data_IF_139069717307
#
_entry.id   IF_139069717307
#
_cell.length_a   1.000
_cell.length_b   1.000
_cell.length_c   1.000
_cell.angle_alpha   90.00
_cell.angle_beta   90.00
_cell.angle_gamma   90.00
#
_symmetry.space_group_name_H-M   'P 1'
#
loop_
_entity.id
_entity.type
_entity.pdbx_description
1 polymer ?
#
# COMPACT_ATOMS: atom_id res chain seq x y z
N UNK A 1 -0.59 13.46 -13.64
CA UNK A 1 0.54 13.21 -12.61
C UNK A 1 1.31 12.38 -13.05
N UNK A 2 3.18 13.00 -13.71
CA UNK A 2 4.08 12.77 -14.33
C UNK A 2 4.55 11.54 -13.49
N UNK A 3 4.61 10.03 -13.67
CA UNK A 3 4.95 8.85 -13.29
C UNK A 3 6.85 9.14 -13.32
N UNK A 4 6.81 8.64 -12.10
CA UNK A 4 8.64 8.41 -11.27
C UNK A 4 9.15 7.23 -12.40
N UNK A 5 10.24 7.14 -13.08
CA UNK A 5 10.35 5.78 -14.08
C UNK A 5 11.92 5.84 -13.23
N UNK A 6 12.52 4.52 -12.92
CA UNK A 6 14.00 4.36 -12.46
C UNK A 6 13.75 2.84 -12.93
N UNK A 7 15.11 2.40 -13.61
CA UNK A 7 15.63 1.13 -13.76
C UNK A 7 15.30 0.41 -12.73
N UNK A 8 15.30 -1.25 -13.22
CA UNK A 8 15.62 -1.98 -12.24
C UNK A 8 16.78 -2.37 -11.05
N UNK A 9 18.06 -1.35 -11.40
CA UNK A 9 18.94 -1.36 -10.84
C UNK A 9 18.80 -0.28 -9.56
N UNK A 10 18.65 0.05 -10.36
CA UNK A 10 17.92 1.77 -9.33
C UNK A 10 17.14 1.87 -8.15
N UNK A 11 15.89 1.26 -8.77
CA UNK A 11 15.32 0.61 -7.21
C UNK A 11 15.87 -0.86 -6.37
N UNK A 12 16.53 -1.48 -6.62
CA UNK A 12 17.33 -2.23 -5.97
C UNK A 12 18.05 -1.42 -4.94
N UNK A 13 19.09 -0.63 -5.42
CA UNK A 13 19.91 0.04 -4.39
C UNK A 13 18.48 0.98 -3.89
N UNK A 14 17.78 1.48 -3.77
CA UNK A 14 16.88 2.09 -2.73
C UNK A 14 15.77 1.46 -1.96
N UNK A 15 15.66 0.12 -2.58
CA UNK A 15 15.05 -1.07 -1.58
C UNK A 15 15.63 -2.09 -1.03
N UNK A 16 15.08 -2.66 0.02
CA UNK A 16 15.53 -4.32 0.56
C UNK A 16 15.05 -4.87 -0.48
N UNK A 17 15.24 -6.34 0.11
CA UNK A 17 14.80 -7.38 -1.01
C UNK A 17 13.02 -7.59 -0.81
N UNK A 18 12.41 -7.51 0.20
CA UNK A 18 11.30 -7.58 0.03
C UNK A 18 10.44 -6.83 -0.08
N UNK A 19 10.94 -5.39 -0.32
CA UNK A 19 10.08 -4.08 -0.05
C UNK A 19 10.38 -4.34 -1.97
N UNK A 20 11.05 -4.56 -2.50
CA UNK A 20 11.59 -4.66 -4.00
C UNK A 20 10.43 -6.04 -4.59
N UNK A 21 10.63 -6.91 -4.27
CA UNK A 21 9.66 -8.12 -4.67
C UNK A 21 8.09 -7.78 -4.57
N UNK A 22 7.67 -6.97 -3.60
CA UNK A 22 6.48 -6.31 -3.29
C UNK A 22 5.90 -5.56 -4.64
N UNK A 23 6.82 -4.34 -4.54
CA UNK A 23 6.57 -3.04 -5.30
C UNK A 23 6.86 -3.45 -5.92
N UNK A 24 8.45 -3.90 -7.13
CA UNK A 24 8.30 -4.08 -8.13
C UNK A 24 8.16 -5.49 -9.31
N UNK A 25 7.77 -6.26 -8.45
CA UNK A 25 7.71 -8.03 -8.84
C UNK A 25 6.25 -8.29 -8.57
N UNK A 26 5.48 -7.27 -7.81
CA UNK A 26 4.21 -7.74 -7.80
C UNK A 26 4.00 -8.73 -6.54
N UNK A 27 4.85 -9.26 -5.98
CA UNK A 27 4.94 -10.13 -4.84
C UNK A 27 3.91 -9.35 -3.36
N UNK A 28 3.42 -10.14 -2.90
CA UNK A 28 2.98 -10.54 -1.29
C UNK A 28 3.84 -10.88 -0.14
N UNK A 29 3.03 -10.29 0.46
CA UNK A 29 4.35 -10.57 1.75
C UNK A 29 3.04 -11.27 2.95
N UNK A 30 3.77 -12.53 3.59
CA UNK A 30 2.96 -13.21 4.10
C UNK A 30 2.14 -12.87 5.45
N UNK A 31 1.01 -12.96 5.46
CA UNK A 31 0.04 -12.60 6.73
C UNK A 31 0.91 -12.06 7.92
N UNK A 32 0.76 -10.98 8.26
CA UNK A 32 0.95 -10.71 10.05
C UNK A 32 2.76 -10.80 9.81
N UNK A 33 3.55 -10.56 8.73
CA UNK A 33 4.82 -10.86 8.96
C UNK A 33 5.35 -9.11 8.62
N UNK A 34 4.62 -8.07 8.16
CA UNK A 34 4.77 -6.80 7.88
C UNK A 34 4.92 -5.96 8.76
N UNK A 35 5.47 -5.02 9.26
CA UNK A 35 5.15 -4.34 10.47
C UNK A 35 4.23 -3.28 11.00
N UNK A 36 3.11 -3.32 10.11
CA UNK A 36 2.08 -2.13 9.97
C UNK A 36 1.15 -3.15 10.34
N UNK A 37 1.06 -4.19 10.23
CA UNK A 37 -0.19 -4.90 10.36
C UNK A 37 -0.95 -5.03 11.74
N UNK A 38 -0.48 -4.58 12.67
CA UNK A 38 -1.11 -4.01 13.61
C UNK A 38 -0.85 -2.43 14.44
N UNK A 39 0.35 -1.99 13.98
CA UNK A 39 0.48 -0.51 14.51
C UNK A 39 -0.59 0.56 13.77
N UNK A 40 -0.45 1.13 15.12
CA UNK A 40 -1.27 2.20 15.78
C UNK A 40 -0.93 3.27 15.88
N UNK A 41 0.40 3.58 15.19
CA UNK A 41 1.02 5.24 15.58
C UNK A 41 0.11 6.10 14.19
N UNK A 42 -0.16 7.00 15.50
CA UNK A 42 -0.42 8.31 14.21
C UNK A 42 0.42 8.80 13.54
N UNK A 43 0.10 8.88 12.03
CA UNK A 43 0.85 9.53 10.87
C UNK A 43 0.41 9.16 9.51
N UNK A 44 1.41 9.49 8.51
CA UNK A 44 0.77 9.13 7.14
C UNK A 44 1.57 7.72 6.69
N UNK A 45 1.06 7.19 5.80
CA UNK A 45 1.65 6.31 5.27
C UNK A 45 1.84 6.33 3.91
N UNK A 46 3.17 6.26 3.64
CA UNK A 46 3.67 7.25 2.33
C UNK A 46 4.43 5.62 1.48
N UNK A 47 4.98 5.66 0.23
CA UNK A 47 4.53 5.03 -0.68
C UNK A 47 6.42 4.78 -0.62
N UNK A 48 7.12 3.73 -0.55
CA UNK A 48 8.13 3.15 0.20
C UNK A 48 9.20 3.62 -1.19
N UNK A 49 8.72 3.40 -2.37
CA UNK A 49 9.21 3.84 -3.26
C UNK A 49 9.40 5.52 -3.83
N UNK A 50 8.43 5.95 -3.66
CA UNK A 50 8.86 7.66 -4.06
C UNK A 50 8.40 8.49 -3.31
N UNK A 51 7.70 8.23 -1.71
CA UNK A 51 7.67 9.01 -0.81
C UNK A 51 6.61 9.73 -0.98
N UNK A 52 5.50 9.62 -2.48
CA UNK A 52 3.83 9.92 -2.21
C UNK A 52 3.48 9.82 -1.00
N UNK A 53 2.37 10.85 -0.30
CA UNK A 53 1.68 10.24 0.51
C UNK A 53 0.72 9.53 -0.06
N UNK A 54 0.00 8.15 1.12
CA UNK A 54 -1.51 7.76 0.47
C UNK A 54 -2.39 7.26 1.71
N UNK A 55 -1.97 7.08 2.44
CA UNK A 55 -2.82 6.82 3.56
C UNK A 55 -2.67 7.45 4.81
N UNK A 56 -3.79 7.75 5.56
CA UNK A 56 -3.31 8.79 6.94
C UNK A 56 -3.99 7.48 7.81
N UNK A 57 -3.62 7.49 8.79
CA UNK A 57 -3.68 6.35 9.88
C UNK A 57 -4.87 6.85 10.76
N UNK A 58 -5.78 7.90 10.45
CA UNK A 58 -7.20 7.84 10.93
C UNK A 58 -8.34 6.98 10.39
N UNK A 59 -7.53 6.38 8.66
CA UNK A 59 -8.56 5.57 7.89
C UNK A 59 -8.35 3.89 8.16
N UNK A 60 -6.99 3.79 8.68
CA UNK A 60 -6.61 2.44 9.16
C UNK A 60 -7.49 1.83 9.98
N UNK A 61 -7.73 0.51 10.03
CA UNK A 61 -8.43 -0.39 10.92
C UNK A 61 -8.08 -1.82 10.91
N UNK A 62 -8.59 -2.26 12.42
CA UNK A 62 -8.34 -3.86 12.69
C UNK A 62 -9.21 -4.45 11.70
N UNK A 63 -8.43 -5.14 10.39
CA UNK A 63 -9.14 -5.78 9.33
C UNK A 63 -9.40 -7.65 10.18
N UNK A 64 -8.28 -7.64 11.02
CA UNK A 64 -8.05 -9.62 10.84
C UNK A 64 -7.31 -10.60 9.94
N UNK A 65 -6.73 -9.36 8.51
CA UNK A 65 -6.42 -10.25 7.70
C UNK A 65 -4.74 -10.62 7.86
N UNK A 66 -4.34 -9.29 8.81
CA UNK A 66 -3.13 -9.99 8.61
C UNK A 66 -1.92 -8.68 7.95
N UNK A 67 -2.62 -7.82 7.07
CA UNK A 67 -2.01 -6.90 6.41
C UNK A 67 -2.44 -5.59 7.03
N UNK A 68 -2.48 -4.18 6.94
CA UNK A 68 -2.59 -3.23 7.47
C UNK A 68 -3.48 -3.01 6.01
N UNK A 69 -4.77 -2.35 6.71
CA UNK A 69 -6.10 -2.18 6.23
C UNK A 69 -6.80 -0.60 6.54
N UNK A 70 -7.05 -0.26 5.48
CA UNK A 70 -7.47 1.36 5.28
C UNK A 70 -8.69 1.59 4.57
N UNK A 71 -9.43 2.37 5.11
CA UNK A 71 -11.28 2.08 4.67
C UNK A 71 -10.95 3.54 3.35
N UNK A 72 -10.11 3.88 2.98
CA UNK A 72 -9.97 5.26 1.77
C UNK A 72 -8.33 5.77 1.90
N UNK A 73 -7.59 6.00 0.87
CA UNK A 73 -6.69 6.51 0.68
C UNK A 73 -6.92 7.96 0.68
N UNK A 74 -5.96 8.15 0.99
CA UNK A 74 -5.95 10.52 1.47
C UNK A 74 -6.62 11.15 0.02
N UNK A 75 -6.24 10.74 -0.97
CA UNK A 75 -6.96 11.38 -1.98
C UNK A 75 -7.51 10.17 -3.44
N UNK A 76 -8.44 10.34 -3.82
CA UNK A 76 -9.00 9.33 -4.91
C UNK A 76 -7.56 9.56 -5.82
N UNK A 77 -6.48 10.07 -6.31
CA UNK A 77 -5.96 10.34 -7.19
C UNK A 77 -4.32 9.80 -7.08
N UNK A 78 -4.23 9.50 -5.92
CA UNK A 78 -2.95 9.27 -5.18
C UNK A 78 -2.94 7.26 -5.58
N UNK A 79 -4.08 6.68 -5.49
CA UNK A 79 -3.61 5.15 -5.80
C UNK A 79 -4.52 4.52 -7.17
N UNK A 80 -4.07 4.16 -7.61
CA UNK A 80 -4.89 3.90 -9.53
C UNK A 80 -5.10 2.15 -9.13
N UNK A 81 -5.83 1.60 -10.17
CA UNK A 81 -6.11 0.55 -9.93
C UNK A 81 -5.71 -0.63 -11.18
N UNK A 82 -5.93 -1.43 -11.30
CA UNK A 82 -6.24 -3.16 -12.53
C UNK A 82 -6.73 -4.17 -11.92
N UNK A 83 -7.25 -4.52 -13.11
CA UNK A 83 -7.68 -6.00 -12.70
C UNK A 83 -6.51 -7.26 -12.50
N UNK A 84 -6.46 -7.69 -11.50
CA UNK A 84 -5.87 -8.73 -11.25
C UNK A 84 -6.23 -9.99 -11.71
N UNK A 85 -6.07 -10.41 -12.27
CA UNK A 85 -6.81 -12.36 -12.80
C UNK A 85 -5.67 -13.47 -12.21
N UNK A 86 -4.98 -13.28 -11.69
CA UNK A 86 -4.02 -14.03 -11.30
C UNK A 86 -4.43 -15.33 -10.42
N UNK A 87 -3.67 -16.71 -10.26
CA UNK A 87 -4.29 -17.43 -9.21
C UNK A 87 -5.54 -17.93 -9.96
N UNK A 88 -6.29 -17.03 -11.20
CA UNK A 88 -7.60 -18.19 -11.12
C UNK A 88 -8.71 -16.83 -10.20
N UNK A 89 -8.16 -16.28 -9.70
CA UNK A 89 -9.43 -14.78 -9.00
C UNK A 89 -9.23 -13.77 -9.79
N UNK A 90 -10.25 -13.00 -9.72
CA UNK A 90 -10.50 -11.49 -10.30
C UNK A 90 -10.17 -10.48 -9.14
N UNK A 91 -9.66 -10.13 -8.78
CA UNK A 91 -9.35 -9.21 -7.98
C UNK A 91 -8.98 -7.76 -8.17
N UNK A 92 -9.26 -6.50 -7.64
CA UNK A 92 -8.94 -5.27 -8.02
C UNK A 92 -7.23 -5.00 -7.27
N UNK A 93 -6.62 -5.01 -8.03
CA UNK A 93 -4.96 -4.57 -7.99
C UNK A 93 -4.85 -2.55 -7.40
N UNK A 94 -4.16 -2.51 -6.40
CA UNK A 94 -4.01 -1.28 -5.76
C UNK A 94 -2.90 -0.75 -6.29
N UNK A 95 -2.03 0.19 -7.20
CA UNK A 95 -0.82 0.69 -7.17
C UNK A 95 -0.35 2.15 -6.70
N UNK A 96 0.55 2.84 -6.65
CA UNK A 96 1.12 4.22 -6.37
C UNK A 96 0.78 4.77 -7.83
N UNK A 97 0.00 5.89 -8.07
CA UNK A 97 -0.23 6.87 -9.46
C UNK A 97 1.41 7.54 -9.18
N UNK A 98 1.81 7.51 -8.51
CA UNK A 98 3.10 8.60 -9.29
C UNK A 98 4.28 7.17 -9.37
N UNK A 99 4.05 6.23 -9.02
CA UNK A 99 5.60 5.20 -9.65
C UNK A 99 5.21 4.15 -9.85
N UNK A 100 4.36 3.30 -9.79
CA UNK A 100 3.41 2.37 -10.05
C UNK A 100 3.64 1.51 -9.59
N UNK A 101 4.48 1.39 -8.26
CA UNK A 101 4.45 0.25 -6.95
C UNK A 101 3.51 -0.14 -6.44
N UNK A 102 3.32 -1.68 -6.87
CA UNK A 102 2.38 -2.52 -6.02
C UNK A 102 2.22 -1.95 -4.70
N UNK A 103 1.17 -1.93 -4.52
CA UNK A 103 0.61 -2.12 -2.85
C UNK A 103 -0.29 -3.15 -2.46
N UNK A 104 -0.73 -3.40 -3.13
CA UNK A 104 -1.68 -4.55 -2.63
C UNK A 104 -3.60 -4.55 -3.44
N UNK A 105 -4.63 -4.68 -2.78
CA UNK A 105 -6.01 -5.05 -3.34
C UNK A 105 -6.86 -4.52 -2.08
N UNK A 106 -7.70 -4.29 -3.44
CA UNK A 106 -9.11 -3.83 -2.54
C UNK A 106 -9.62 -4.50 -3.17
N UNK A 107 -10.97 -4.68 -1.60
CA UNK A 107 -11.80 -5.61 -1.32
C UNK A 107 -13.24 -4.71 -1.18
N UNK A 108 -14.34 -5.02 -1.65
CA UNK A 108 -15.62 -4.71 -0.92
C UNK A 108 -16.35 -4.69 0.24
N UNK A 109 -15.68 -5.47 1.76
CA UNK A 109 -16.22 -6.13 2.27
C UNK A 109 -15.45 -4.92 3.51
N UNK A 110 -15.32 -3.84 3.15
CA UNK A 110 -15.02 -2.76 4.39
C UNK A 110 -15.85 -2.02 5.28
N UNK A 111 -15.36 -1.41 6.00
CA UNK A 111 -16.17 -0.61 7.06
C UNK A 111 -16.85 0.58 6.24
N UNK A 112 -18.17 1.32 6.70
CA UNK A 112 -18.28 2.45 6.64
C UNK A 112 -17.42 3.90 6.78
N UNK A 113 -16.98 4.76 6.11
CA UNK A 113 -18.32 5.13 5.14
C UNK A 113 -17.81 4.48 3.23
N UNK A 114 -16.73 4.46 3.61
CA UNK A 114 -16.28 3.32 2.10
C UNK A 114 -17.08 2.14 1.53
N UNK A 115 -17.07 1.54 2.43
CA UNK A 115 -17.36 -0.44 2.30
C UNK A 115 -16.70 -0.75 1.61
N UNK A 116 -15.03 0.00 1.45
CA UNK A 116 -13.66 -0.34 0.59
C UNK A 116 -13.17 -1.05 1.99
N UNK A 117 -12.48 -1.99 1.88
CA UNK A 117 -10.84 -2.73 2.43
C UNK A 117 -9.79 -2.86 1.69
N UNK A 118 -9.14 -1.23 1.91
CA UNK A 118 -7.37 -1.34 0.86
C UNK A 118 -6.87 -2.31 2.28
N UNK A 119 -6.60 -3.48 1.27
CA UNK A 119 -5.22 -4.55 2.18
C UNK A 119 -4.23 -4.25 1.40
N UNK A 120 -3.03 -3.54 1.87
CA UNK A 120 -1.55 -3.12 1.75
C UNK A 120 -1.08 -3.99 2.02
N UNK A 121 0.45 -4.11 1.37
CA UNK A 121 1.25 -4.73 2.25
C UNK A 121 2.24 -3.91 3.12
N UNK A 122 2.58 -3.92 4.00
CA UNK A 122 3.55 -3.68 4.86
C UNK A 122 4.85 -2.94 4.27
N UNK A 123 5.82 -3.59 3.22
CA UNK A 123 6.69 -3.85 2.46
C UNK A 123 6.59 -2.43 1.38
N UNK A 124 5.17 -2.09 1.23
CA UNK A 124 5.44 -0.85 0.44
C UNK A 124 4.86 0.52 0.99
N UNK A 125 4.92 0.58 2.36
CA UNK A 125 4.80 1.44 2.68
C UNK A 125 5.83 2.05 3.64
N UNK A 126 5.48 3.21 4.10
CA UNK A 126 6.74 4.24 5.02
C UNK A 126 5.83 5.38 5.97
N UNK A 127 5.78 4.40 7.05
CA UNK A 127 5.20 5.26 8.22
C UNK A 127 5.81 6.90 8.71
N UNK A 128 5.67 7.60 8.62
CA UNK A 128 5.68 9.17 8.86
C UNK A 128 5.24 9.89 10.03
N UNK A 129 5.65 9.57 11.08
CA UNK A 129 4.82 10.34 12.74
C UNK A 129 4.54 11.45 12.16
N UNK A 130 3.24 11.93 12.22
CA UNK A 130 2.54 13.11 12.79
C UNK A 130 3.52 13.61 13.50
N UNK A 131 3.55 14.69 13.70
CA UNK A 131 3.87 15.90 14.34
C UNK A 131 2.91 16.57 15.46
N UNK A 132 3.57 16.28 16.67
CA UNK A 132 2.54 16.73 17.89
C UNK A 132 3.35 18.31 18.21
N UNK A 133 2.48 19.12 18.39
CA UNK A 133 3.22 20.69 18.83
C UNK A 133 1.82 20.72 19.75
#
# INVERSE_FOLDING_TARGET
MNKIIKTEAEWRTQLDDIQYQVTREHATERAWSGKYATNKDPGIYNCVCCGEPLFDSDTKYESGSGWPSFYAPLTETVVETTVDQSFGMVRTEAHCAKCDAHLGHIFDDGPAPTGLRYCMNSASLNLVSKEKN
#
